data_IF_259567030097
#
_entry.id   IF_259567030097
#
_cell.length_a   1.000
_cell.length_b   1.000
_cell.length_c   1.000
_cell.angle_alpha   90.00
_cell.angle_beta   90.00
_cell.angle_gamma   90.00
#
_symmetry.space_group_name_H-M   'P 1'
#
loop_
_entity.id
_entity.type
_entity.pdbx_description
1 polymer ?
#
# COMPACT_ATOMS: atom_id res chain seq x y z
N UNK A 1 -27.07 -23.45 33.77
CA UNK A 1 -28.35 -22.21 33.62
C UNK A 1 -27.67 -21.11 34.36
N UNK A 2 -27.74 -21.41 35.63
CA UNK A 2 -27.14 -20.05 35.99
C UNK A 2 -26.41 -19.27 35.67
N UNK A 3 -24.78 -20.00 35.64
CA UNK A 3 -23.76 -19.38 34.96
C UNK A 3 -24.00 -18.74 33.55
N UNK A 4 -25.26 -19.75 32.95
CA UNK A 4 -24.87 -19.13 31.04
C UNK A 4 -26.28 -17.63 31.31
N UNK A 5 -26.51 -17.63 32.26
CA UNK A 5 -27.46 -16.68 32.08
C UNK A 5 -26.62 -14.85 32.51
N UNK A 6 -26.09 -15.62 33.52
CA UNK A 6 -24.88 -14.49 34.08
C UNK A 6 -24.29 -13.83 33.26
N UNK A 7 -23.35 -14.63 32.29
CA UNK A 7 -22.50 -14.31 31.07
C UNK A 7 -23.21 -13.85 30.24
N UNK A 8 -24.82 -14.18 29.90
CA UNK A 8 -25.21 -13.51 29.00
C UNK A 8 -25.98 -12.14 29.53
N UNK A 9 -25.90 -11.74 30.69
CA UNK A 9 -26.10 -10.57 30.87
C UNK A 9 -25.44 -9.84 31.32
N UNK A 10 -23.60 -10.20 31.19
CA UNK A 10 -22.34 -9.32 30.77
C UNK A 10 -21.89 -9.19 29.99
N UNK A 11 -22.47 -10.02 29.24
CA UNK A 11 -22.29 -9.80 27.45
C UNK A 11 -22.73 -8.54 26.78
N UNK A 12 -24.36 -8.66 26.99
CA UNK A 12 -25.19 -7.53 26.42
C UNK A 12 -24.30 -6.38 26.90
N UNK A 13 -24.16 -5.84 27.81
CA UNK A 13 -23.43 -4.26 28.12
C UNK A 13 -22.13 -4.37 27.72
N UNK A 14 -21.23 -5.36 27.43
CA UNK A 14 -20.26 -5.41 26.91
C UNK A 14 -19.81 -4.99 25.24
N UNK A 15 -21.20 -5.81 24.46
CA UNK A 15 -21.54 -5.36 23.08
C UNK A 15 -21.96 -4.18 23.28
N UNK A 16 -22.80 -3.51 23.89
CA UNK A 16 -23.09 -2.11 23.62
C UNK A 16 -21.81 -1.06 23.68
N UNK A 17 -21.49 -1.52 24.82
CA UNK A 17 -19.98 -0.34 24.95
C UNK A 17 -19.39 -0.80 23.83
N UNK A 18 -18.99 -1.68 23.54
CA UNK A 18 -18.29 -2.24 22.16
C UNK A 18 -18.56 -1.00 20.87
N UNK A 19 -20.06 -1.24 20.89
CA UNK A 19 -20.74 -0.78 19.70
C UNK A 19 -21.08 1.05 20.03
N UNK A 20 -20.99 0.94 20.85
CA UNK A 20 -21.03 3.00 21.33
C UNK A 20 -19.60 3.38 20.71
N UNK A 21 -18.36 2.37 21.63
CA UNK A 21 -17.04 3.42 20.77
C UNK A 21 -16.61 3.08 19.91
N UNK A 22 -17.05 2.10 19.07
CA UNK A 22 -17.33 1.81 17.67
C UNK A 22 -17.77 2.98 16.85
N UNK A 23 -19.07 3.57 17.23
CA UNK A 23 -19.68 4.45 16.76
C UNK A 23 -18.94 5.76 16.95
N UNK A 24 -18.70 6.00 17.82
CA UNK A 24 -18.00 7.58 18.54
C UNK A 24 -16.84 7.49 17.67
N UNK A 25 -15.81 6.20 17.39
CA UNK A 25 -14.87 6.14 16.11
C UNK A 25 -14.75 7.01 14.70
N UNK A 26 -16.58 6.34 14.88
CA UNK A 26 -16.79 6.70 13.52
C UNK A 26 -16.72 8.06 12.89
N UNK A 27 -17.35 8.84 13.90
CA UNK A 27 -17.53 10.54 13.74
C UNK A 27 -16.72 11.21 14.40
N UNK A 28 -15.72 10.68 15.19
CA UNK A 28 -14.43 11.49 15.60
C UNK A 28 -12.84 11.18 14.46
N UNK A 29 -12.45 11.90 13.87
CA UNK A 29 -11.59 11.94 12.73
C UNK A 29 -10.20 11.22 13.56
N UNK A 30 -9.73 10.31 13.59
CA UNK A 30 -7.93 10.33 13.73
C UNK A 30 -7.25 11.44 13.70
N UNK A 31 -7.00 11.91 15.15
CA UNK A 31 -5.43 13.05 14.28
C UNK A 31 -4.33 12.59 13.47
N UNK A 32 -4.04 12.84 12.46
CA UNK A 32 -2.83 12.78 11.94
C UNK A 32 -1.73 13.34 12.39
N UNK A 33 -0.90 12.08 12.11
CA UNK A 33 0.90 12.29 12.83
C UNK A 33 1.26 13.41 11.51
N UNK A 34 2.19 14.17 12.36
CA UNK A 34 3.29 14.77 11.02
C UNK A 34 4.32 14.09 11.40
N UNK A 35 4.59 14.15 9.53
CA UNK A 35 5.66 12.95 8.84
C UNK A 35 6.63 14.15 8.02
N UNK A 36 6.60 15.87 8.45
CA UNK A 36 7.93 16.24 8.11
C UNK A 36 9.14 15.92 8.47
N UNK A 37 9.98 15.59 7.33
CA UNK A 37 11.48 15.52 7.71
C UNK A 37 12.01 14.08 7.93
N UNK A 38 10.56 13.33 8.06
CA UNK A 38 10.77 11.49 7.42
C UNK A 38 11.13 11.11 6.52
N UNK A 39 12.17 9.99 6.19
CA UNK A 39 12.34 9.80 4.75
C UNK A 39 11.39 8.80 4.54
N UNK A 40 10.79 8.44 3.01
CA UNK A 40 9.32 8.26 2.78
C UNK A 40 9.95 7.86 1.51
N UNK A 41 10.26 6.35 1.58
CA UNK A 41 10.59 5.55 0.26
C UNK A 41 8.86 5.04 -0.33
N UNK A 42 9.07 5.29 -1.87
CA UNK A 42 7.91 4.80 -2.60
C UNK A 42 8.14 3.80 -3.63
N UNK A 43 7.48 2.75 -4.16
CA UNK A 43 8.23 1.67 -4.68
C UNK A 43 7.07 2.19 -5.84
N UNK A 44 7.37 2.52 -7.65
CA UNK A 44 6.52 2.18 -8.65
C UNK A 44 5.78 3.65 -8.44
N UNK A 45 6.82 4.63 -8.02
CA UNK A 45 6.53 6.29 -7.66
C UNK A 45 5.92 6.62 -9.14
N UNK A 46 6.75 5.90 -10.55
CA UNK A 46 6.75 6.79 -11.20
C UNK A 46 5.56 6.83 -12.16
N UNK A 47 4.48 6.34 -11.87
CA UNK A 47 3.21 6.38 -12.05
C UNK A 47 1.70 6.41 -11.25
N UNK A 48 0.39 6.70 -11.66
CA UNK A 48 -0.62 6.11 -10.83
C UNK A 48 -0.13 6.61 -9.53
N UNK A 49 -0.76 5.38 -8.68
CA UNK A 49 -0.74 5.93 -7.27
C UNK A 49 0.16 6.15 -6.65
N UNK A 50 1.46 5.31 -6.99
CA UNK A 50 2.49 5.39 -6.47
C UNK A 50 3.03 7.12 -6.67
N UNK A 51 2.94 7.75 -7.81
CA UNK A 51 2.93 9.49 -8.15
C UNK A 51 2.35 10.12 -6.94
N UNK A 52 1.15 9.56 -7.67
CA UNK A 52 0.20 10.87 -6.64
C UNK A 52 0.63 10.86 -5.25
N UNK A 53 1.00 9.73 -4.07
CA UNK A 53 1.28 9.39 -2.97
C UNK A 53 2.40 10.46 -2.99
N UNK A 54 3.51 10.11 -3.50
CA UNK A 54 4.54 11.20 -3.77
C UNK A 54 4.41 12.63 -3.59
N UNK A 55 3.35 13.11 -4.55
CA UNK A 55 3.11 14.51 -4.21
C UNK A 55 2.38 14.83 -2.89
N UNK A 56 1.47 14.26 -2.51
CA UNK A 56 1.29 14.42 -1.01
C UNK A 56 2.31 14.15 0.27
N UNK A 57 2.63 13.14 -0.19
CA UNK A 57 4.31 13.51 1.15
C UNK A 57 4.96 14.88 0.92
N UNK A 58 5.52 14.89 -0.76
CA UNK A 58 6.02 16.36 -0.88
C UNK A 58 5.46 17.40 -0.16
N UNK A 59 3.86 17.90 -0.37
CA UNK A 59 3.60 18.92 0.44
C UNK A 59 3.88 18.71 1.84
N UNK A 60 3.47 17.61 2.55
CA UNK A 60 4.24 17.49 3.95
C UNK A 60 5.74 17.60 4.37
N UNK A 61 6.36 17.68 2.89
CA UNK A 61 7.95 18.77 3.53
C UNK A 61 8.64 17.34 3.89
N UNK A 62 8.53 15.93 3.51
CA UNK A 62 8.81 14.89 3.47
C UNK A 62 10.41 15.12 3.09
N UNK A 63 11.51 13.99 3.15
CA UNK A 63 12.07 13.02 2.49
C UNK A 63 12.26 12.35 1.81
N UNK A 64 11.93 12.55 0.28
CA UNK A 64 11.19 11.24 -0.61
C UNK A 64 12.26 10.32 -1.50
N UNK A 65 12.59 9.29 -1.30
CA UNK A 65 13.44 8.05 -1.97
C UNK A 65 12.08 7.78 -3.01
N UNK A 66 12.35 7.96 -4.44
CA UNK A 66 11.28 7.38 -5.44
C UNK A 66 11.63 6.35 -5.83
N UNK A 67 11.40 5.32 -6.35
CA UNK A 67 11.89 4.18 -6.87
C UNK A 67 10.63 3.67 -8.44
N UNK A 68 11.10 3.53 -8.95
CA UNK A 68 10.88 2.96 -10.41
C UNK A 68 11.20 2.45 -11.76
N UNK A 69 10.76 1.46 -11.88
CA UNK A 69 11.54 0.62 -13.57
C UNK A 69 11.49 1.78 -14.37
N UNK A 70 10.62 2.45 -14.61
CA UNK A 70 11.02 3.62 -15.63
C UNK A 70 11.54 5.04 -15.32
N UNK A 71 12.43 5.09 -16.25
CA UNK A 71 13.47 6.18 -15.56
C UNK A 71 12.67 7.29 -16.04
N UNK A 72 12.23 7.95 -16.94
CA UNK A 72 11.38 8.85 -17.51
C UNK A 72 10.23 9.30 -16.33
N UNK A 73 9.46 8.61 -16.28
CA UNK A 73 8.41 8.51 -15.30
C UNK A 73 8.58 9.19 -13.65
N UNK A 74 9.61 8.15 -13.36
CA UNK A 74 10.55 8.77 -11.96
C UNK A 74 10.93 9.97 -11.72
N UNK A 75 11.39 10.45 -12.72
CA UNK A 75 12.27 11.84 -12.68
C UNK A 75 10.99 12.94 -12.82
N UNK A 76 10.41 12.80 -13.93
CA UNK A 76 8.80 13.82 -14.09
C UNK A 76 8.55 13.99 -12.56
N UNK A 77 8.26 12.41 -11.89
CA UNK A 77 7.69 12.30 -10.57
C UNK A 77 8.80 13.61 -9.68
N UNK A 78 10.21 12.89 -8.98
CA UNK A 78 11.02 13.67 -8.84
C UNK A 78 10.74 15.21 -8.87
N UNK A 79 10.94 15.93 -9.94
CA UNK A 79 11.17 16.89 -10.37
C UNK A 79 9.78 17.72 -9.94
N UNK A 80 8.57 17.15 -10.04
CA UNK A 80 7.34 17.84 -9.53
C UNK A 80 7.25 17.88 -7.91
N UNK A 81 7.48 17.09 -7.52
CA UNK A 81 7.74 16.62 -5.95
C UNK A 81 8.85 17.43 -5.80
N UNK A 82 10.24 18.24 -5.92
CA UNK A 82 11.31 19.02 -5.58
C UNK A 82 10.27 20.77 -5.76
N UNK A 83 9.18 20.37 -7.04
CA UNK A 83 8.45 21.82 -7.22
C UNK A 83 7.58 21.93 -5.88
N UNK A 84 6.65 21.15 -5.44
CA UNK A 84 5.63 21.21 -4.18
C UNK A 84 7.26 21.52 -2.81
N UNK A 85 8.45 21.06 -3.44
CA UNK A 85 9.14 21.89 -1.87
C UNK A 85 9.83 20.63 -1.17
N UNK A 86 9.58 19.43 -1.35
CA UNK A 86 10.40 18.62 -0.92
C UNK A 86 11.76 18.19 -1.20
N UNK A 87 12.33 17.31 -0.88
CA UNK A 87 13.70 16.83 -1.10
C UNK A 87 13.42 15.43 -1.80
N UNK A 88 13.54 15.38 -3.15
CA UNK A 88 13.16 13.89 -3.69
C UNK A 88 14.36 14.23 -5.03
N UNK A 89 14.80 12.33 -4.08
CA UNK A 89 15.97 11.46 -4.61
C UNK A 89 15.14 10.14 -5.46
N UNK A 90 15.32 10.31 -6.98
CA UNK A 90 15.24 8.97 -7.86
C UNK A 90 16.12 8.12 -7.90
N UNK A 91 15.74 7.21 -8.29
CA UNK A 91 16.15 5.82 -8.27
C UNK A 91 15.35 5.01 -9.31
N UNK A 92 16.30 4.48 -10.43
CA UNK A 92 15.68 3.36 -11.39
C UNK A 92 15.84 1.75 -10.63
N UNK A 93 14.85 1.39 -10.37
CA UNK A 93 14.96 0.06 -9.03
C UNK A 93 14.16 -1.12 -10.43
N UNK A 94 14.46 -2.13 -10.95
CA UNK A 94 13.20 -3.21 -10.99
C UNK A 94 12.82 -4.09 -9.67
N UNK A 95 11.56 -3.81 -9.39
CA UNK A 95 11.18 -4.24 -8.13
C UNK A 95 10.95 -5.86 -8.58
N UNK A 96 11.37 -6.75 -9.29
CA UNK A 96 11.30 -8.12 -9.31
C UNK A 96 12.51 -8.48 -9.39
N UNK A 97 13.75 -7.71 -9.44
CA UNK A 97 14.78 -8.49 -8.96
C UNK A 97 15.46 -7.52 -7.39
N UNK A 98 15.61 -9.04 -7.21
CA UNK A 98 15.95 -9.07 -5.18
C UNK A 98 16.94 -8.33 -5.35
N UNK A 99 18.31 -8.59 -5.76
CA UNK A 99 19.95 -8.10 -6.09
C UNK A 99 19.66 -6.12 -6.41
N UNK A 100 18.47 -6.18 -7.23
CA UNK A 100 18.46 -4.47 -7.84
C UNK A 100 18.14 -3.85 -6.26
N UNK A 101 16.72 -4.43 -5.68
CA UNK A 101 16.59 -3.31 -4.71
C UNK A 101 17.76 -3.70 -3.39
N UNK A 102 18.35 -4.59 -2.70
CA UNK A 102 19.20 -4.46 -1.24
C UNK A 102 20.50 -3.51 -2.26
N UNK A 103 20.58 -3.72 -3.68
CA UNK A 103 21.94 -2.86 -4.08
C UNK A 103 21.11 -1.36 -4.15
N UNK A 104 20.35 -0.60 -4.30
CA UNK A 104 19.81 0.37 -3.80
C UNK A 104 19.41 0.13 -2.65
N UNK A 105 18.87 -0.19 -1.78
CA UNK A 105 18.91 -0.16 -0.51
C UNK A 105 20.07 0.53 0.31
N UNK A 106 21.06 -0.07 -0.35
CA UNK A 106 22.40 -0.08 0.38
C UNK A 106 22.56 1.38 -0.31
N UNK A 107 22.54 1.82 -1.53
CA UNK A 107 23.12 3.72 -1.59
C UNK A 107 21.70 4.68 -0.39
N UNK A 108 20.61 4.44 -1.03
CA UNK A 108 19.60 5.23 0.03
C UNK A 108 20.31 4.86 1.03
N UNK A 109 20.77 4.19 2.13
CA UNK A 109 21.22 4.12 3.27
C UNK A 109 22.54 4.84 3.29
N UNK A 110 23.37 5.00 2.43
CA UNK A 110 24.03 5.57 2.41
C UNK A 110 24.55 7.14 2.27
N UNK A 111 23.84 7.24 1.19
CA UNK A 111 23.71 8.84 0.63
C UNK A 111 22.52 9.59 1.20
N UNK A 112 21.62 9.01 1.98
CA UNK A 112 20.35 9.34 1.99
C UNK A 112 19.96 9.31 3.39
N UNK A 113 20.21 8.51 4.29
CA UNK A 113 19.74 7.55 5.73
C UNK A 113 18.84 6.60 5.76
N UNK A 114 18.27 6.55 6.85
CA UNK A 114 17.67 5.53 7.05
C UNK A 114 15.87 5.78 7.39
N UNK A 115 15.47 4.86 5.76
CA UNK A 115 13.93 4.86 5.67
C UNK A 115 12.93 5.14 6.63
N UNK A 116 12.44 5.57 7.37
CA UNK A 116 11.33 5.82 8.18
C UNK A 116 9.69 5.05 7.87
N UNK A 117 9.95 5.62 6.49
CA UNK A 117 8.43 4.98 5.81
C UNK A 117 8.50 4.32 4.73
N UNK A 118 8.22 3.24 4.55
CA UNK A 118 8.15 2.50 3.50
C UNK A 118 6.94 2.24 2.73
N UNK A 119 6.56 2.69 1.51
CA UNK A 119 5.98 2.13 0.99
C UNK A 119 5.66 1.45 -0.23
N UNK A 120 5.00 -0.25 -0.11
CA UNK A 120 5.55 -1.07 -1.02
C UNK A 120 4.17 -0.78 -1.83
N UNK A 121 4.38 -0.14 -3.16
CA UNK A 121 3.01 0.38 -3.90
C UNK A 121 3.72 -0.35 -5.75
N UNK A 122 5.03 -0.69 -5.99
CA UNK A 122 5.09 -1.14 -7.21
C UNK A 122 4.27 -2.71 -7.65
N UNK A 123 3.73 -2.70 -8.28
CA UNK A 123 2.48 -3.68 -8.92
C UNK A 123 2.80 -4.30 -10.45
N UNK A 124 2.17 -5.18 -10.93
CA UNK A 124 1.83 -5.37 -12.26
C UNK A 124 0.54 -6.56 -12.36
N UNK A 125 0.50 -5.98 -13.43
CA UNK A 125 -1.17 -6.37 -13.72
C UNK A 125 -1.15 -7.54 -15.10
N UNK A 126 -1.69 -8.38 -15.31
CA UNK A 126 -1.58 -9.11 -16.44
C UNK A 126 -2.64 -9.40 -16.48
N UNK A 127 -3.94 -9.08 -17.15
CA UNK A 127 -5.34 -9.62 -17.62
C UNK A 127 -5.16 -10.53 -18.68
N UNK A 128 -5.41 -11.88 -18.35
CA UNK A 128 -5.64 -13.11 -19.12
C UNK A 128 -6.43 -14.16 -18.50
N UNK A 129 -7.18 -15.17 -19.32
CA UNK A 129 -7.51 -16.43 -19.00
C UNK A 129 -6.12 -17.20 -18.27
N UNK A 130 -6.80 -18.13 -17.55
CA UNK A 130 -5.73 -18.78 -16.75
C UNK A 130 -4.99 -19.93 -17.54
N UNK A 131 -4.94 -20.30 -18.77
CA UNK A 131 -4.63 -21.17 -19.37
C UNK A 131 -3.82 -20.64 -20.33
N UNK A 132 -4.46 -18.97 -20.50
CA UNK A 132 -3.65 -18.14 -21.55
C UNK A 132 -2.75 -17.12 -21.32
N UNK A 133 -2.63 -17.31 -19.62
CA UNK A 133 -1.63 -16.41 -19.12
C UNK A 133 -0.45 -17.49 -19.05
N UNK A 134 0.74 -16.65 -19.38
CA UNK A 134 2.19 -17.49 -19.68
C UNK A 134 2.66 -17.66 -18.10
N UNK A 135 3.62 -18.59 -17.52
CA UNK A 135 4.25 -19.16 -16.45
C UNK A 135 5.29 -17.29 -16.12
N UNK A 136 5.92 -17.21 -17.16
CA UNK A 136 6.78 -16.10 -16.79
C UNK A 136 5.91 -15.13 -16.10
N UNK A 137 4.82 -14.41 -16.64
CA UNK A 137 2.85 -13.15 -16.18
C UNK A 137 3.16 -13.97 -14.79
N UNK A 138 2.90 -14.88 -14.14
CA UNK A 138 2.72 -15.19 -13.26
C UNK A 138 3.51 -14.89 -12.25
N UNK A 139 4.75 -15.58 -12.76
CA UNK A 139 6.12 -15.40 -11.89
C UNK A 139 6.39 -13.99 -11.73
N UNK A 140 6.47 -13.38 -12.78
CA UNK A 140 6.91 -11.70 -12.59
C UNK A 140 5.77 -11.58 -11.69
N UNK A 141 4.45 -11.40 -11.54
CA UNK A 141 3.05 -11.00 -10.76
C UNK A 141 3.62 -11.13 -9.76
N UNK A 142 3.87 -12.43 -8.78
CA UNK A 142 3.93 -12.62 -7.47
C UNK A 142 5.51 -11.84 -7.63
N UNK A 143 6.63 -11.88 -8.14
CA UNK A 143 7.81 -11.36 -7.99
C UNK A 143 7.76 -9.97 -7.43
N UNK A 144 7.11 -8.82 -8.14
CA UNK A 144 6.66 -7.63 -7.96
C UNK A 144 5.61 -7.56 -6.66
N UNK A 145 4.36 -8.28 -7.10
CA UNK A 145 3.76 -8.02 -6.10
C UNK A 145 3.83 -8.11 -4.64
N UNK A 146 4.57 -9.24 -4.34
CA UNK A 146 4.54 -10.15 -3.31
C UNK A 146 6.21 -9.94 -2.67
N UNK A 147 7.11 -10.81 -3.63
CA UNK A 147 8.23 -11.07 -2.87
C UNK A 147 8.95 -9.62 -2.98
N UNK A 148 8.90 -8.62 -3.66
CA UNK A 148 9.40 -7.05 -3.47
C UNK A 148 8.84 -6.57 -2.12
N UNK A 149 7.99 -7.11 -1.57
CA UNK A 149 7.60 -6.52 -0.21
C UNK A 149 8.46 -7.11 0.73
N UNK A 150 8.40 -8.35 0.69
CA UNK A 150 9.60 -8.98 1.84
C UNK A 150 10.99 -8.84 1.64
N UNK A 151 11.55 -8.08 0.34
CA UNK A 151 12.67 -8.04 -0.07
C UNK A 151 13.30 -6.38 0.44
N UNK A 152 11.99 -5.39 0.06
CA UNK A 152 12.23 -3.98 0.65
C UNK A 152 12.05 -3.86 2.31
N UNK A 153 11.23 -4.94 2.89
CA UNK A 153 11.47 -5.00 4.45
C UNK A 153 12.39 -5.37 4.93
N UNK A 154 12.91 -6.58 4.27
CA UNK A 154 14.77 -6.92 5.29
C UNK A 154 15.63 -5.88 4.91
N UNK A 155 15.02 -4.77 3.65
CA UNK A 155 16.29 -4.21 3.90
C UNK A 155 16.10 -2.95 4.77
N UNK A 156 14.96 -2.24 5.16
CA UNK A 156 14.66 -0.84 5.44
C UNK A 156 14.01 -1.21 7.34
N UNK A 157 13.72 -2.65 7.38
CA UNK A 157 12.76 -2.99 8.64
C UNK A 157 13.87 -2.84 9.99
N UNK A 158 15.01 -3.47 9.74
CA UNK A 158 15.69 -3.54 10.71
C UNK A 158 16.45 -2.55 11.42
N UNK A 159 16.62 -0.86 10.48
CA UNK A 159 17.22 0.02 11.00
C UNK A 159 15.69 0.84 11.67
N UNK A 160 14.53 0.48 11.39
CA UNK A 160 13.10 1.55 12.10
C UNK A 160 13.08 0.23 13.20
N UNK A 161 13.04 -1.24 13.31
CA UNK A 161 13.19 -1.61 14.64
C UNK A 161 14.06 -1.44 15.76
N UNK A 162 15.21 -0.82 15.44
CA UNK A 162 16.62 -0.14 16.37
C UNK A 162 15.91 0.74 16.70
N UNK A 163 15.71 1.80 15.84
CA UNK A 163 15.39 3.22 16.16
C UNK A 163 13.69 3.02 17.10
N UNK A 164 13.32 1.87 17.31
CA UNK A 164 11.45 2.00 17.52
C UNK A 164 10.53 2.96 16.86
N UNK A 165 10.92 3.35 15.58
CA UNK A 165 10.49 4.10 14.50
C UNK A 165 10.34 3.65 13.61
N UNK A 166 9.36 3.97 12.77
CA UNK A 166 8.89 3.64 11.65
C UNK A 166 7.33 3.27 11.11
N UNK A 167 7.33 3.32 10.01
CA UNK A 167 5.93 3.00 9.00
C UNK A 167 6.00 2.19 8.14
N UNK A 168 5.29 1.06 8.01
CA UNK A 168 5.58 -0.20 6.73
C UNK A 168 3.88 -0.18 5.87
N UNK A 169 3.75 0.59 4.79
CA UNK A 169 2.15 1.00 3.87
C UNK A 169 2.49 -0.30 3.22
N UNK A 170 1.65 -1.07 2.71
CA UNK A 170 1.51 -2.33 2.30
C UNK A 170 0.40 -1.89 1.18
N UNK A 171 0.48 -1.95 -0.21
CA UNK A 171 -0.39 -1.12 -1.35
C UNK A 171 -1.05 -2.40 -1.78
N UNK A 172 -1.72 -2.84 -1.52
CA UNK A 172 -2.82 -4.17 -2.20
C UNK A 172 -3.72 -3.80 -3.27
N UNK A 173 -4.90 -3.85 -2.67
CA UNK A 173 -6.16 -4.05 -3.69
C UNK A 173 -7.65 -4.52 -2.90
N UNK A 174 -8.30 -4.08 -2.99
CA UNK A 174 -9.74 -4.88 -3.29
C UNK A 174 -10.01 -6.45 -3.68
N UNK A 175 -9.42 -6.38 -4.89
CA UNK A 175 -8.44 -7.42 -5.10
C UNK A 175 -7.75 -8.71 -3.97
N UNK A 176 -7.56 -8.10 -3.43
CA UNK A 176 -7.04 -8.81 -1.67
C UNK A 176 -7.72 -9.25 -0.41
N UNK A 177 -9.19 -9.11 -0.85
CA UNK A 177 -10.64 -9.34 -0.37
C UNK A 177 -11.71 -10.00 -1.24
N UNK A 178 -11.77 -9.95 -2.18
CA UNK A 178 -12.53 -10.40 -3.65
C UNK A 178 -11.65 -10.50 -4.84
N UNK A 179 -12.41 -12.15 -5.30
CA UNK A 179 -12.00 -12.43 -6.82
C UNK A 179 -12.64 -11.42 -7.96
N UNK A 180 -11.53 -11.38 -8.74
CA UNK A 180 -12.44 -10.77 -10.27
C UNK A 180 -12.21 -12.04 -11.68
N UNK A 181 -13.00 -12.66 -12.15
CA UNK A 181 -12.18 -13.03 -13.28
C UNK A 181 -11.16 -12.71 -14.66
N UNK A 182 -10.38 -13.46 -15.05
CA UNK A 182 -9.28 -12.98 -15.63
C UNK A 182 -8.77 -12.03 -14.82
N UNK A 183 -8.29 -12.17 -13.80
CA UNK A 183 -7.28 -11.44 -13.14
C UNK A 183 -6.84 -12.25 -12.08
N UNK A 184 -6.72 -14.03 -12.02
CA UNK A 184 -6.46 -15.21 -11.00
C UNK A 184 -5.01 -14.72 -10.86
N UNK A 185 -3.78 -14.62 -11.36
CA UNK A 185 -2.39 -14.41 -10.57
C UNK A 185 -2.50 -13.07 -9.42
N UNK A 186 -3.13 -11.75 -10.03
CA UNK A 186 -3.07 -10.63 -9.59
C UNK A 186 -3.79 -10.71 -8.36
N UNK A 187 -5.46 -11.35 -8.82
CA UNK A 187 -6.13 -11.18 -7.01
C UNK A 187 -4.70 -12.52 -6.47
N UNK A 188 -4.56 -13.29 -6.79
CA UNK A 188 -3.57 -14.08 -5.68
C UNK A 188 -2.56 -13.48 -5.33
N UNK A 189 -2.03 -12.73 -5.96
CA UNK A 189 -0.75 -11.62 -5.39
C UNK A 189 -1.56 -10.53 -4.48
N UNK A 190 -2.64 -10.48 -4.76
CA UNK A 190 -3.08 -9.24 -3.73
C UNK A 190 -3.80 -9.74 -2.27
N UNK A 191 -3.95 -10.85 -2.53
CA UNK A 191 -4.40 -11.83 -1.20
C UNK A 191 -3.18 -12.09 -0.47
N UNK A 192 -2.26 -12.32 -1.08
CA UNK A 192 -1.21 -12.91 -0.84
C UNK A 192 -0.36 -11.72 0.51
N UNK A 193 -0.82 -10.48 -0.51
CA UNK A 193 -0.04 -8.75 0.68
C UNK A 193 -0.75 -8.45 1.31
N UNK A 194 -1.84 -9.32 1.50
CA UNK A 194 -2.59 -8.57 2.64
C UNK A 194 -2.32 -9.66 3.74
N UNK A 195 -2.05 -10.71 3.73
CA UNK A 195 -1.64 -11.81 4.53
C UNK A 195 -0.11 -11.73 5.21
N UNK A 196 0.56 -10.71 4.11
CA UNK A 196 2.00 -10.83 4.39
C UNK A 196 1.56 -9.27 5.60
N UNK A 197 1.28 -8.54 4.97
CA UNK A 197 0.27 -7.33 6.06
C UNK A 197 0.51 -7.95 7.11
N UNK A 198 -0.52 -8.96 7.61
CA UNK A 198 -1.19 -9.26 8.69
C UNK A 198 -0.34 -9.79 9.65
N UNK A 199 0.88 -10.82 8.57
CA UNK A 199 1.78 -11.71 9.36
C UNK A 199 2.58 -10.92 9.76
N UNK A 200 3.14 -9.76 9.01
CA UNK A 200 4.32 -8.65 9.90
C UNK A 200 3.72 -7.88 11.00
N UNK A 201 2.25 -7.43 10.51
CA UNK A 201 1.91 -6.99 12.17
C UNK A 201 1.71 -7.63 13.16
N UNK A 202 1.59 -8.68 13.44
CA UNK A 202 1.43 -9.60 14.27
C UNK A 202 2.89 -10.26 14.97
N UNK A 203 3.55 -10.74 14.23
CA UNK A 203 4.96 -10.43 14.44
C UNK A 203 5.98 -9.28 14.62
N UNK A 204 5.34 -8.25 14.70
CA UNK A 204 6.22 -7.01 15.26
C UNK A 204 5.32 -6.93 16.50
N UNK A 205 4.00 -7.17 17.00
CA UNK A 205 3.33 -6.94 18.13
C UNK A 205 3.98 -8.25 19.17
N UNK A 206 4.40 -9.67 18.52
CA UNK A 206 5.00 -10.86 19.78
C UNK A 206 6.44 -9.91 19.92
N UNK A 207 7.23 -9.81 19.04
CA UNK A 207 8.52 -9.01 19.54
C UNK A 207 8.48 -7.42 20.25
N UNK A 208 7.35 -7.04 20.73
CA UNK A 208 6.78 -5.80 21.40
C UNK A 208 7.46 -4.69 20.66
N UNK A 209 7.50 -4.76 19.34
CA UNK A 209 8.04 -3.36 18.77
C UNK A 209 6.73 -2.63 18.34
N UNK A 210 6.76 -1.54 18.98
CA UNK A 210 5.63 -0.73 19.35
C UNK A 210 5.71 0.61 18.92
N UNK A 211 6.91 1.14 18.06
CA UNK A 211 7.18 2.00 17.46
C UNK A 211 6.96 2.07 15.78
N UNK A 212 6.71 0.74 15.18
CA UNK A 212 7.12 0.30 13.81
C UNK A 212 5.41 0.24 13.74
N UNK A 213 4.86 0.70 13.05
CA UNK A 213 3.72 0.80 12.47
C UNK A 213 3.41 0.27 11.42
N UNK A 214 2.06 -0.28 10.64
CA UNK A 214 1.92 -1.04 9.51
C UNK A 214 0.29 -0.98 9.04
N UNK A 215 0.45 -0.30 7.90
CA UNK A 215 -1.02 -0.02 7.57
C UNK A 215 -1.50 -0.47 6.37
N UNK A 216 -1.90 -1.35 5.78
CA UNK A 216 -2.92 -2.00 4.47
C UNK A 216 -3.47 -0.98 3.55
N UNK A 217 -3.52 -0.71 2.23
CA UNK A 217 -4.16 -0.08 1.46
C UNK A 217 -4.76 -1.18 0.77
N UNK A 218 -6.07 -0.93 0.35
CA UNK A 218 -6.99 -1.86 -0.32
C UNK A 218 -8.15 -0.80 -0.82
N UNK A 219 -6.97 0.02 -2.03
CA UNK A 219 -8.09 0.50 -3.23
C UNK A 219 -8.79 -0.14 -3.92
N UNK A 220 -10.47 0.55 -4.01
CA UNK A 220 -10.83 -0.12 -5.09
C UNK A 220 -10.90 -0.03 -6.43
N UNK A 221 -11.55 -0.35 -7.51
CA UNK A 221 -11.35 0.44 -9.19
C UNK A 221 -10.41 1.66 -9.22
N UNK A 222 -9.42 2.04 -9.27
CA UNK A 222 -9.00 3.67 -9.45
C UNK A 222 -8.33 3.46 -11.19
N UNK A 223 -8.98 4.53 -11.84
CA UNK A 223 -8.43 4.75 -12.98
C UNK A 223 -6.70 5.05 -13.20
N UNK A 224 -5.45 4.63 -12.98
CA UNK A 224 -4.48 4.63 -12.64
C UNK A 224 -3.47 4.38 -14.08
N UNK A 225 -3.63 3.79 -14.84
CA UNK A 225 -3.02 3.64 -15.75
C UNK A 225 -2.51 2.04 -16.00
N UNK A 226 -3.31 1.44 -14.60
CA UNK A 226 -3.17 -0.32 -14.99
C UNK A 226 -3.83 -0.78 -15.96
N UNK A 227 -5.05 -0.53 -16.57
CA UNK A 227 -5.83 -1.10 -17.02
C UNK A 227 -6.19 -0.14 -18.65
N UNK A 228 -5.45 -0.03 -19.61
CA UNK A 228 -5.21 0.87 -20.52
C UNK A 228 -6.99 1.75 -21.43
N UNK A 229 -7.76 0.20 -20.97
CA UNK A 229 -9.24 0.33 -21.68
C UNK A 229 -9.74 0.09 -20.70
N UNK A 230 -10.46 0.70 -19.73
CA UNK A 230 -11.64 0.18 -18.94
C UNK A 230 -12.72 -0.49 -19.62
N UNK A 231 -13.07 -0.11 -20.73
CA UNK A 231 -14.36 -0.19 -21.53
C UNK A 231 -14.28 -1.37 -22.16
N UNK A 232 -12.79 -2.10 -22.56
CA UNK A 232 -12.66 -3.01 -23.42
C UNK A 232 -13.00 -4.33 -22.16
N UNK A 233 -12.46 -4.56 -21.02
CA UNK A 233 -12.78 -5.65 -20.27
C UNK A 233 -14.03 -5.41 -19.73
N UNK A 234 -15.03 -4.37 -19.55
CA UNK A 234 -16.16 -4.12 -19.73
C UNK A 234 -17.11 -5.42 -20.38
N UNK A 235 -16.40 -5.07 -22.00
CA UNK A 235 -17.45 -5.31 -22.62
C UNK A 235 -17.30 -6.91 -22.92
N UNK A 236 -16.05 -7.14 -22.66
CA UNK A 236 -16.07 -9.17 -23.09
C UNK A 236 -16.58 -9.75 -21.92
N UNK A 237 -16.97 -8.93 -20.63
CA UNK A 237 -17.90 -9.74 -19.56
C UNK A 237 -19.33 -9.32 -19.17
N UNK A 238 -19.64 -8.74 -20.75
CA UNK A 238 -21.32 -8.85 -20.50
C UNK A 238 -22.00 -8.25 -19.31
N UNK A 239 -21.78 -7.61 -18.60
CA UNK A 239 -22.11 -7.13 -17.14
C UNK A 239 -21.75 -5.69 -16.78
N UNK A 240 -22.53 -4.65 -17.25
CA UNK A 240 -23.10 -3.47 -17.09
C UNK A 240 -23.32 -3.25 -15.16
N UNK A 241 -21.89 -3.22 -14.60
CA UNK A 241 -22.21 -2.76 -12.90
C UNK A 241 -22.15 -1.63 -13.08
N UNK A 242 -23.37 -0.99 -12.80
CA UNK A 242 -23.01 0.26 -12.07
C UNK A 242 -23.11 0.27 -10.60
N UNK A 243 -22.01 0.65 -9.75
CA UNK A 243 -21.72 0.73 -8.31
C UNK A 243 -22.72 1.95 -7.91
N UNK A 244 -23.74 1.51 -7.06
CA UNK A 244 -24.67 2.72 -6.44
C UNK A 244 -24.15 2.69 -5.47
N UNK A 245 -22.97 2.49 -4.81
CA UNK A 245 -22.25 2.96 -3.27
C UNK A 245 -21.02 4.14 -3.41
N UNK A 246 -20.74 4.40 -4.49
CA UNK A 246 -19.90 5.24 -4.59
C UNK A 246 -19.97 6.40 -5.43
N UNK A 247 -20.51 7.14 -5.16
CA UNK A 247 -20.67 8.42 -5.74
C UNK A 247 -19.52 9.42 -5.84
N UNK A 248 -18.24 8.68 -5.53
CA UNK A 248 -16.95 9.14 -5.22
C UNK A 248 -16.13 9.08 -6.61
N UNK A 249 -16.79 9.90 -7.50
CA UNK A 249 -16.06 10.04 -9.14
C UNK A 249 -14.41 9.67 -8.94
N UNK A 250 -13.83 9.59 -10.08
CA UNK A 250 -11.94 9.57 -9.80
C UNK A 250 -11.58 10.68 -9.74
N UNK A 251 -11.46 11.52 -8.83
CA UNK A 251 -10.66 12.41 -8.53
C UNK A 251 -9.73 12.87 -7.15
N UNK A 252 -9.81 13.74 -7.17
CA UNK A 252 -8.20 13.89 -5.67
C UNK A 252 -8.65 13.82 -4.67
N UNK A 253 -9.85 13.66 -4.35
CA UNK A 253 -10.50 12.86 -2.95
C UNK A 253 -10.18 11.42 -2.65
N UNK A 254 -10.50 10.89 -3.34
CA UNK A 254 -9.94 9.36 -3.14
C UNK A 254 -9.00 9.12 -2.64
N UNK A 255 -7.64 10.16 -3.60
CA UNK A 255 -6.17 10.12 -3.12
C UNK A 255 -5.92 10.59 -1.24
N UNK A 256 -6.66 12.05 -1.51
CA UNK A 256 -6.50 12.30 0.25
C UNK A 256 -6.85 11.47 1.17
N UNK A 257 -8.12 10.57 1.05
CA UNK A 257 -8.15 9.46 1.56
C UNK A 257 -6.91 8.34 1.99
N UNK A 258 -6.64 7.74 0.68
CA UNK A 258 -5.41 7.14 0.89
C UNK A 258 -4.10 7.22 1.61
N UNK A 259 -4.12 8.74 1.09
CA UNK A 259 -3.08 9.17 1.97
C UNK A 259 -3.19 9.55 3.38
N UNK A 260 -4.41 9.85 3.84
CA UNK A 260 -4.51 10.14 5.02
C UNK A 260 -4.58 8.38 5.61
N UNK A 261 -4.80 7.46 5.46
CA UNK A 261 -5.19 6.11 6.21
C UNK A 261 -3.43 5.94 6.48
N UNK A 262 -2.10 6.38 5.56
CA UNK A 262 -0.99 6.30 5.91
C UNK A 262 -0.16 7.14 6.64
N UNK A 263 -1.37 8.08 7.19
CA UNK A 263 -0.63 9.51 8.50
C UNK A 263 -1.49 9.52 9.37
N UNK A 264 -2.41 8.18 9.76
CA UNK A 264 -2.92 7.49 11.43
C UNK A 264 -2.17 6.80 11.41
#
# INVERSE_FOLDING_TARGET
>A
MVMFILNCLLLLPFLIFCFLESLLKIFIPKKRKSVTGEIVLITGAGHGIGRLTAYEFAKLKCKLVLWDINKHGIEETADECRRLGAKAHAFVVDCSKREDIYSSAKKVKAEIGDVSILVNNAGVVYASDLFATQDPQIEKTFEVNVLAHFWTTKAFLPAMMKNNHGHIVTVASAAGHTTVPFLMAYCSSKFAAVGFHRALTDELAALKITGVKTSCLCPNFINTGFIKNPSTAQEKAGRTWTCKSCSISTGPSCFSACTSGMLI
#
